data_IF_299522439375
#
_entry.id   IF_299522439375
#
_cell.length_a   1.000
_cell.length_b   1.000
_cell.length_c   1.000
_cell.angle_alpha   90.00
_cell.angle_beta   90.00
_cell.angle_gamma   90.00
#
_symmetry.space_group_name_H-M   'P 1'
#
loop_
_entity.id
_entity.type
_entity.pdbx_description
1 polymer ?
#
# COMPACT_ATOMS: atom_id res chain seq x y z
N UNK A 1 -16.96 72.22 55.36
CA UNK A 1 -17.10 71.02 55.10
C UNK A 1 -17.31 70.34 53.56
N UNK A 2 -16.47 69.29 52.99
CA UNK A 2 -16.71 69.37 51.55
C UNK A 2 -16.42 67.98 51.72
N UNK A 3 -17.52 67.74 51.17
CA UNK A 3 -17.78 65.81 51.25
C UNK A 3 -17.40 65.11 49.50
N UNK A 4 -15.92 65.10 49.74
CA UNK A 4 -14.86 64.46 48.27
C UNK A 4 -15.88 62.72 47.98
N UNK A 5 -16.22 62.90 47.08
CA UNK A 5 -17.37 61.45 46.49
C UNK A 5 -15.94 60.73 45.68
N UNK A 6 -15.23 59.66 45.55
CA UNK A 6 -14.90 59.01 45.34
C UNK A 6 -15.70 57.95 44.15
N UNK A 7 -15.43 58.01 42.53
CA UNK A 7 -15.95 56.76 41.73
C UNK A 7 -14.57 56.06 41.54
N UNK A 8 -15.62 55.09 41.75
CA UNK A 8 -14.60 53.79 41.93
C UNK A 8 -14.81 53.14 40.01
N UNK A 9 -13.95 53.28 39.48
CA UNK A 9 -14.02 52.41 38.07
C UNK A 9 -13.28 51.18 38.02
N UNK A 10 -14.46 50.21 37.67
CA UNK A 10 -14.67 48.80 37.70
C UNK A 10 -13.68 48.20 36.30
N UNK A 11 -12.99 48.06 35.78
CA UNK A 11 -12.84 47.56 34.37
C UNK A 11 -12.73 46.94 34.51
N UNK A 12 -14.05 46.03 33.64
CA UNK A 12 -13.77 44.64 33.18
C UNK A 12 -13.05 44.18 32.12
N UNK A 13 -11.88 43.22 32.93
CA UNK A 13 -11.32 42.83 31.53
C UNK A 13 -12.05 41.49 31.08
N UNK A 14 -12.33 41.40 29.79
CA UNK A 14 -13.50 40.80 28.93
C UNK A 14 -11.59 39.72 28.52
N UNK A 15 -11.53 38.45 28.92
CA UNK A 15 -10.75 37.45 28.69
C UNK A 15 -11.49 36.87 27.78
N UNK A 16 -11.23 36.95 26.28
CA UNK A 16 -11.77 36.14 25.24
C UNK A 16 -11.09 35.07 24.92
N UNK A 17 -11.53 34.01 25.76
CA UNK A 17 -10.92 32.38 25.33
C UNK A 17 -11.35 32.37 23.72
N UNK A 18 -10.22 32.87 22.69
CA UNK A 18 -10.45 32.11 21.90
C UNK A 18 -10.03 29.94 21.80
N UNK A 19 -11.09 29.61 21.69
CA UNK A 19 -10.74 28.41 21.66
C UNK A 19 -10.35 28.31 20.33
N UNK A 20 -8.90 27.21 20.29
CA UNK A 20 -8.66 26.73 19.21
C UNK A 20 -9.53 25.47 18.36
N UNK A 21 -10.30 25.43 18.02
CA UNK A 21 -11.06 24.77 17.08
C UNK A 21 -9.95 23.79 16.64
N UNK A 22 -8.98 22.95 17.11
CA UNK A 22 -8.64 21.97 16.25
C UNK A 22 -9.09 21.09 14.83
N UNK A 23 -9.44 22.13 13.91
CA UNK A 23 -9.72 21.31 12.70
C UNK A 23 -9.50 20.03 12.69
N UNK A 24 -10.16 19.11 12.70
CA UNK A 24 -9.52 17.72 12.35
C UNK A 24 -9.49 17.86 10.88
N UNK A 25 -7.96 17.09 10.86
CA UNK A 25 -7.44 16.77 9.53
C UNK A 25 -8.18 15.84 8.74
N UNK A 26 -8.72 16.65 7.50
CA UNK A 26 -9.46 15.59 6.64
C UNK A 26 -8.90 14.57 6.00
N UNK A 27 -9.22 13.31 6.47
CA UNK A 27 -8.67 11.80 5.24
C UNK A 27 -8.30 12.25 3.99
N UNK A 28 -7.69 11.11 3.96
CA UNK A 28 -7.41 10.72 2.13
C UNK A 28 -8.90 10.66 1.16
N UNK A 29 -9.55 9.52 2.55
CA UNK A 29 -11.05 9.70 1.73
C UNK A 29 -11.66 8.82 2.58
N UNK A 30 -13.18 8.47 2.81
CA UNK A 30 -13.65 7.52 3.79
C UNK A 30 -13.08 5.89 3.67
N UNK A 31 -12.14 5.48 4.81
CA UNK A 31 -11.32 4.04 4.98
C UNK A 31 -10.26 4.21 4.83
N UNK A 32 -9.77 5.55 5.15
CA UNK A 32 -8.21 5.64 4.81
C UNK A 32 -7.76 5.18 6.13
N UNK A 33 -6.78 4.28 6.69
CA UNK A 33 -6.39 4.22 7.72
C UNK A 33 -4.23 4.57 7.47
N UNK A 34 -4.17 4.22 9.20
CA UNK A 34 -2.42 4.61 8.73
C UNK A 34 -1.50 5.79 8.80
N UNK A 35 -0.55 5.76 8.66
CA UNK A 35 0.41 7.07 8.62
C UNK A 35 -0.21 7.84 7.72
N UNK A 36 -0.58 7.06 6.42
CA UNK A 36 -0.68 8.21 5.02
C UNK A 36 -2.32 8.69 5.06
N UNK A 37 -2.89 8.64 6.13
CA UNK A 37 -4.29 8.99 6.24
C UNK A 37 -4.91 9.93 5.70
N UNK A 38 -4.24 11.15 5.98
CA UNK A 38 -4.29 12.46 5.36
C UNK A 38 -3.48 13.16 4.03
N UNK A 39 -2.50 11.70 3.62
CA UNK A 39 -2.40 12.81 2.15
C UNK A 39 -3.86 13.12 1.45
N UNK A 40 -3.79 14.12 0.59
CA UNK A 40 -4.70 15.16 0.38
C UNK A 40 -4.62 14.64 -1.33
N UNK A 41 -3.38 14.27 -2.10
CA UNK A 41 -3.55 14.37 -3.15
C UNK A 41 -3.96 15.54 -4.10
N UNK A 42 -4.73 14.57 -5.21
CA UNK A 42 -5.31 16.20 -6.22
C UNK A 42 -6.33 16.73 -5.58
N UNK A 43 -7.03 16.52 -3.99
CA UNK A 43 -8.05 17.51 -3.67
C UNK A 43 -7.78 19.20 -3.97
N UNK A 44 -9.00 19.32 -4.84
CA UNK A 44 -9.16 21.04 -5.27
C UNK A 44 -8.25 21.30 -6.50
N UNK A 45 -8.02 19.87 -7.36
CA UNK A 45 -7.23 20.30 -8.20
C UNK A 45 -7.94 19.82 -9.81
N UNK A 46 -7.40 19.99 -11.01
CA UNK A 46 -8.19 19.60 -12.35
C UNK A 46 -8.30 18.28 -12.48
N UNK A 47 -9.50 18.18 -13.36
CA UNK A 47 -9.42 16.52 -13.55
C UNK A 47 -9.18 16.35 -15.23
N UNK A 48 -8.32 15.45 -14.82
CA UNK A 48 -7.35 15.06 -16.28
C UNK A 48 -8.53 13.51 -16.64
N UNK A 49 -8.31 13.36 -17.71
CA UNK A 49 -8.87 12.27 -18.34
C UNK A 49 -7.93 11.41 -18.97
N UNK A 50 -8.00 9.71 -18.56
CA UNK A 50 -7.79 9.08 -19.54
C UNK A 50 -8.52 8.18 -20.51
N UNK A 51 -7.86 8.38 -21.37
CA UNK A 51 -8.78 8.21 -22.74
C UNK A 51 -8.64 7.05 -23.69
N UNK A 52 -7.41 6.86 -23.21
CA UNK A 52 -6.77 5.61 -24.08
C UNK A 52 -5.76 4.65 -23.76
N UNK A 53 -5.35 3.54 -24.46
CA UNK A 53 -4.36 2.77 -23.72
C UNK A 53 -3.00 2.90 -24.05
N UNK A 54 -2.47 3.68 -24.64
CA UNK A 54 -1.37 4.47 -25.32
C UNK A 54 -0.29 5.12 -24.15
N UNK A 55 0.49 4.47 -24.50
CA UNK A 55 1.54 4.88 -23.38
C UNK A 55 2.51 6.18 -24.66
N UNK A 56 2.09 7.41 -24.49
CA UNK A 56 2.83 8.26 -25.31
C UNK A 56 2.40 9.48 -24.46
N UNK A 57 3.03 10.55 -24.97
CA UNK A 57 2.87 11.81 -23.80
C UNK A 57 1.63 12.90 -24.69
N UNK A 58 0.82 12.29 -25.21
CA UNK A 58 -0.21 12.65 -26.13
C UNK A 58 -1.16 13.17 -25.19
N UNK A 59 -2.23 13.85 -25.13
CA UNK A 59 -3.24 13.89 -24.13
C UNK A 59 -4.52 13.32 -24.69
N UNK A 60 -4.57 12.82 -22.84
CA UNK A 60 -5.80 11.60 -23.01
C UNK A 60 -4.57 10.31 -22.77
N UNK A 61 -3.63 10.06 -22.45
CA UNK A 61 -2.70 8.94 -21.94
C UNK A 61 -2.60 8.82 -20.59
N UNK A 62 -1.97 8.32 -19.71
CA UNK A 62 -1.87 8.23 -18.16
C UNK A 62 -0.77 9.17 -18.22
N UNK A 63 0.48 8.68 -19.09
CA UNK A 63 1.88 9.64 -19.37
C UNK A 63 1.54 11.15 -18.85
N UNK A 64 0.86 11.50 -19.84
CA UNK A 64 0.51 13.20 -20.54
C UNK A 64 -0.31 13.24 -19.34
N UNK A 65 -1.30 13.16 -17.69
CA UNK A 65 -2.00 13.24 -17.03
C UNK A 65 -0.82 13.53 -15.91
N UNK A 66 -0.06 12.17 -15.60
CA UNK A 66 1.05 12.28 -14.38
C UNK A 66 1.62 13.19 -14.48
N UNK A 67 2.42 14.00 -15.85
CA UNK A 67 3.39 14.92 -16.49
C UNK A 67 2.45 16.59 -16.10
N UNK A 68 1.30 16.28 -15.70
CA UNK A 68 1.04 17.73 -15.60
C UNK A 68 1.19 18.36 -13.69
N UNK A 69 1.12 19.78 -13.89
CA UNK A 69 1.63 19.93 -12.27
C UNK A 69 0.41 20.37 -11.85
N UNK A 70 0.85 20.90 -10.40
CA UNK A 70 -0.09 21.19 -9.48
C UNK A 70 -0.98 20.00 -9.07
N UNK A 71 -2.82 20.41 -8.20
CA UNK A 71 -3.01 19.41 -7.71
C UNK A 71 -4.02 19.09 -8.75
N UNK A 72 -4.28 17.97 -9.06
CA UNK A 72 -5.14 16.99 -10.07
C UNK A 72 -5.23 15.69 -9.38
N UNK A 73 -7.02 15.08 -10.31
CA UNK A 73 -7.38 13.98 -10.40
C UNK A 73 -7.38 13.30 -11.54
N UNK A 74 -6.81 12.34 -11.71
CA UNK A 74 -6.74 11.31 -12.75
C UNK A 74 -7.47 10.33 -12.97
N UNK A 75 -9.10 10.88 -13.76
CA UNK A 75 -9.77 9.50 -14.14
C UNK A 75 -9.75 8.69 -15.21
N UNK A 76 -10.37 7.57 -15.26
CA UNK A 76 -10.25 6.63 -16.59
C UNK A 76 -11.86 6.65 -17.09
N UNK A 77 -11.85 7.29 -18.44
CA UNK A 77 -12.74 6.71 -19.49
C UNK A 77 -12.75 5.73 -20.37
N UNK A 78 -11.38 5.01 -19.83
CA UNK A 78 -11.41 3.54 -20.66
C UNK A 78 -10.76 2.73 -19.71
N UNK A 79 -10.71 1.39 -20.10
CA UNK A 79 -10.27 0.32 -19.71
C UNK A 79 -9.30 -0.89 -20.48
N UNK A 80 -8.84 -1.46 -19.57
CA UNK A 80 -7.43 -2.52 -20.05
C UNK A 80 -6.26 -2.43 -20.12
N UNK A 81 -5.35 -2.62 -20.61
CA UNK A 81 -3.94 -2.75 -20.39
C UNK A 81 -3.22 -1.70 -21.31
N UNK A 82 -2.43 -0.56 -20.34
CA UNK A 82 -1.24 0.53 -21.11
C UNK A 82 -0.11 -0.79 -20.47
N UNK A 83 0.42 -1.08 -21.91
CA UNK A 83 1.94 -1.34 -22.16
C UNK A 83 2.74 -0.49 -22.64
N UNK A 84 3.47 -0.23 -21.34
CA UNK A 84 4.76 0.94 -21.15
C UNK A 84 5.66 0.72 -22.49
N UNK A 85 6.15 1.47 -22.54
CA UNK A 85 7.22 1.89 -23.17
C UNK A 85 9.04 2.33 -22.84
N UNK A 86 8.82 2.71 -21.47
CA UNK A 86 9.72 2.96 -20.74
C UNK A 86 9.44 3.09 -19.23
N UNK A 87 10.24 2.89 -18.43
CA UNK A 87 9.56 2.96 -16.87
C UNK A 87 8.62 4.59 -16.57
N UNK A 88 7.44 4.23 -15.67
CA UNK A 88 6.85 5.30 -15.47
C UNK A 88 7.31 5.82 -13.98
N UNK A 89 7.59 7.40 -14.25
CA UNK A 89 8.02 7.92 -12.51
C UNK A 89 7.04 8.93 -12.70
N UNK A 90 6.33 8.98 -12.08
CA UNK A 90 5.55 10.09 -10.78
C UNK A 90 6.17 11.21 -10.33
N UNK A 91 6.68 12.28 -11.10
CA UNK A 91 7.72 13.16 -10.50
C UNK A 91 7.00 14.28 -10.28
N UNK A 92 5.24 14.66 -10.50
CA UNK A 92 4.65 16.07 -9.95
C UNK A 92 3.81 15.04 -9.06
N UNK A 93 3.74 15.81 -7.58
CA UNK A 93 2.92 15.25 -6.84
C UNK A 93 1.56 15.94 -6.87
N UNK A 94 0.80 15.89 -5.57
CA UNK A 94 -0.33 16.70 -5.25
C UNK A 94 -1.69 15.93 -6.43
N UNK A 95 -1.42 14.48 -6.59
CA UNK A 95 -2.06 13.58 -7.25
C UNK A 95 -3.11 12.34 -6.73
N UNK A 96 -4.31 12.05 -7.27
CA UNK A 96 -5.26 11.30 -6.94
C UNK A 96 -5.55 10.14 -8.54
N UNK A 97 -4.68 8.95 -7.99
CA UNK A 97 -5.00 8.21 -9.47
C UNK A 97 -6.09 7.76 -9.22
N UNK A 98 -7.49 7.62 -9.99
CA UNK A 98 -8.54 6.90 -9.28
C UNK A 98 -8.67 5.77 -10.03
N UNK A 99 -8.03 4.85 -10.33
CA UNK A 99 -8.37 3.56 -10.71
C UNK A 99 -10.01 2.85 -10.96
N UNK A 100 -10.56 3.12 -10.13
CA UNK A 100 -11.98 2.96 -9.62
C UNK A 100 -12.95 3.32 -10.61
N UNK A 101 -12.72 4.68 -11.51
CA UNK A 101 -13.16 5.29 -12.05
C UNK A 101 -13.13 4.78 -13.28
N UNK A 102 -12.51 3.89 -13.71
CA UNK A 102 -12.53 3.14 -14.90
C UNK A 102 -13.23 1.86 -15.38
N UNK A 103 -14.23 2.14 -16.46
CA UNK A 103 -15.15 1.20 -17.09
C UNK A 103 -14.80 -0.10 -17.30
N UNK A 104 -15.49 -1.32 -17.29
CA UNK A 104 -15.29 -2.44 -17.72
C UNK A 104 -14.48 -2.74 -16.54
N UNK A 105 -13.37 -3.94 -17.12
CA UNK A 105 -12.60 -4.58 -15.75
C UNK A 105 -11.54 -3.67 -15.47
N UNK A 106 -11.49 -2.13 -15.57
CA UNK A 106 -10.59 -1.79 -15.02
C UNK A 106 -8.98 -1.33 -15.93
N UNK A 107 -8.02 -0.94 -15.09
CA UNK A 107 -6.56 -0.40 -15.87
C UNK A 107 -5.42 -1.64 -15.08
N UNK A 108 -4.76 -2.08 -15.98
CA UNK A 108 -3.63 -2.34 -15.75
C UNK A 108 -2.62 -1.45 -16.27
N UNK A 109 -1.66 -1.23 -15.51
CA UNK A 109 -0.03 -1.12 -16.09
C UNK A 109 0.79 -2.13 -16.12
N UNK A 110 2.07 -2.13 -17.57
CA UNK A 110 2.30 -3.63 -17.81
C UNK A 110 3.78 -2.79 -18.20
N UNK A 111 4.70 -3.75 -18.63
CA UNK A 111 5.88 -3.59 -19.23
C UNK A 111 7.04 -3.49 -18.53
N UNK A 112 6.84 -2.22 -17.66
CA UNK A 112 8.12 -1.60 -17.07
C UNK A 112 7.40 -1.28 -15.37
N UNK A 113 8.62 -1.04 -14.63
CA UNK A 113 8.34 0.03 -13.26
C UNK A 113 7.72 0.62 -13.45
N UNK A 114 6.45 1.29 -12.35
CA UNK A 114 6.19 2.40 -12.01
C UNK A 114 6.68 2.82 -10.28
N UNK A 115 7.24 3.78 -10.46
CA UNK A 115 7.72 4.33 -9.70
C UNK A 115 7.66 6.08 -8.90
N UNK A 116 7.03 6.19 -7.83
CA UNK A 116 6.42 7.02 -7.43
C UNK A 116 7.83 8.17 -6.88
N UNK A 117 7.64 9.39 -7.16
CA UNK A 117 9.45 10.12 -7.23
C UNK A 117 8.82 11.54 -6.37
N UNK A 118 7.53 11.80 -6.15
CA UNK A 118 6.83 12.90 -5.78
C UNK A 118 5.69 12.69 -4.42
N UNK A 119 5.66 13.86 -3.65
CA UNK A 119 5.20 13.70 -2.51
C UNK A 119 3.54 14.05 -2.90
N UNK A 120 2.60 13.41 -1.45
CA UNK A 120 1.09 13.94 -1.66
C UNK A 120 0.96 13.37 -2.61
N UNK A 121 0.79 11.86 -3.09
CA UNK A 121 0.32 10.64 -3.93
C UNK A 121 -1.15 10.15 -3.32
N UNK A 122 -2.18 9.96 -4.06
CA UNK A 122 -2.93 8.82 -3.96
C UNK A 122 -3.28 7.97 -5.08
N UNK A 123 -2.98 6.56 -4.56
CA UNK A 123 -2.92 5.74 -5.74
C UNK A 123 -4.15 4.49 -5.46
N UNK A 124 -5.72 4.63 -6.30
CA UNK A 124 -6.30 3.23 -5.88
C UNK A 124 -7.09 2.42 -7.47
N UNK A 125 -7.24 1.46 -6.89
CA UNK A 125 -7.54 0.65 -7.52
C UNK A 125 -6.97 0.02 -9.00
N UNK A 126 -5.83 0.17 -9.31
CA UNK A 126 -4.95 -0.11 -10.55
C UNK A 126 -4.59 -1.44 -9.89
N UNK A 127 -4.04 -2.09 -10.99
CA UNK A 127 -2.80 -3.00 -11.12
C UNK A 127 -1.48 -2.71 -12.10
N UNK A 128 -0.57 -3.22 -11.09
CA UNK A 128 0.92 -3.10 -11.57
C UNK A 128 1.78 -4.35 -11.96
N UNK A 129 1.23 -4.68 -13.30
CA UNK A 129 1.91 -6.53 -13.45
C UNK A 129 3.23 -5.66 -14.59
N UNK A 130 4.40 -6.21 -14.11
CA UNK A 130 5.46 -5.44 -15.00
C UNK A 130 5.53 -6.58 -15.43
N UNK A 131 6.16 -7.52 -15.40
CA UNK A 131 6.40 -8.89 -16.76
C UNK A 131 8.09 -8.69 -17.21
N UNK A 132 8.28 -9.86 -18.09
CA UNK A 132 9.70 -10.03 -18.12
C UNK A 132 9.87 -9.87 -19.20
N UNK A 133 9.02 -9.13 -20.33
CA UNK A 133 9.29 -9.42 -22.00
C UNK A 133 9.79 -8.33 -21.87
N UNK A 134 10.14 -7.28 -21.45
CA UNK A 134 11.06 -6.14 -21.61
C UNK A 134 12.77 -6.06 -21.40
N UNK A 135 12.77 -7.52 -20.84
CA UNK A 135 14.13 -7.50 -20.26
C UNK A 135 14.62 -6.65 -19.23
N UNK A 136 13.91 -5.63 -18.68
CA UNK A 136 13.81 -4.33 -17.38
C UNK A 136 14.11 -5.38 -15.90
N UNK A 137 15.03 -4.80 -15.15
CA UNK A 137 15.33 -5.09 -13.80
C UNK A 137 14.27 -3.70 -13.29
N UNK A 138 13.04 -4.50 -12.27
CA UNK A 138 12.93 -3.36 -11.64
C UNK A 138 11.63 -4.16 -11.04
N UNK A 139 10.73 -3.26 -9.80
CA UNK A 139 9.55 -3.40 -8.85
C UNK A 139 8.43 -3.06 -9.89
N UNK A 140 7.82 -3.81 -9.36
CA UNK A 140 6.05 -3.39 -10.06
C UNK A 140 5.70 -2.13 -9.47
N UNK A 141 5.95 -1.65 -8.19
CA UNK A 141 5.64 -0.27 -7.70
C UNK A 141 6.69 0.09 -6.64
N UNK A 142 7.29 1.08 -7.24
CA UNK A 142 8.20 1.60 -6.03
C UNK A 142 8.01 2.66 -5.65
N UNK A 143 8.33 3.06 -4.34
CA UNK A 143 8.86 4.98 -3.51
C UNK A 143 9.50 5.17 -2.85
N UNK A 144 10.53 6.03 -2.77
CA UNK A 144 11.50 6.27 -1.90
C UNK A 144 12.15 7.65 -1.76
N UNK A 145 11.92 7.71 -0.27
CA UNK A 145 12.52 9.67 -0.48
C UNK A 145 11.01 10.54 0.19
N UNK A 146 10.13 9.85 -0.46
CA UNK A 146 9.02 10.57 -0.55
C UNK A 146 7.97 10.96 0.87
N UNK A 147 6.95 11.96 1.20
CA UNK A 147 5.77 11.77 1.89
C UNK A 147 4.95 11.92 1.40
N UNK A 148 3.95 11.57 2.17
CA UNK A 148 2.19 11.20 1.92
C UNK A 148 1.66 10.70 0.86
N UNK A 149 1.97 9.49 1.10
CA UNK A 149 1.86 8.08 0.02
C UNK A 149 0.75 7.65 0.84
N UNK A 150 -0.09 7.17 -0.18
CA UNK A 150 -1.66 6.14 0.20
C UNK A 150 -1.94 5.30 -1.07
N UNK A 151 -1.31 4.49 -0.74
CA UNK A 151 -1.87 3.13 -2.07
C UNK A 151 -2.56 2.36 -1.32
N UNK A 152 -3.99 2.18 -2.44
CA UNK A 152 -5.04 1.61 -1.82
C UNK A 152 -6.02 0.47 -2.44
N UNK A 153 -6.16 -0.58 -2.43
CA UNK A 153 -7.20 -1.75 -3.29
C UNK A 153 -6.11 -2.00 -4.46
N UNK A 154 -4.73 -2.08 -4.38
CA UNK A 154 -3.93 -2.40 -5.90
C UNK A 154 -3.54 -3.65 -5.91
N UNK A 155 -3.11 -3.78 -6.95
CA UNK A 155 -2.74 -5.79 -7.05
C UNK A 155 -1.14 -5.20 -8.04
N UNK A 156 -0.21 -5.50 -7.81
CA UNK A 156 0.84 -5.55 -7.70
C UNK A 156 1.44 -7.55 -7.80
N UNK A 157 2.44 -7.44 -9.45
CA UNK A 157 2.61 -8.79 -9.52
C UNK A 157 3.79 -8.75 -10.63
N UNK A 158 4.63 -10.02 -10.74
CA UNK A 158 5.34 -10.22 -12.12
C UNK A 158 6.44 -9.36 -12.31
N UNK A 159 6.99 -8.63 -10.94
CA UNK A 159 8.13 -7.97 -10.62
C UNK A 159 9.08 -8.52 -11.24
N UNK A 160 10.77 -8.33 -12.01
CA UNK A 160 12.18 -8.94 -11.71
C UNK A 160 12.67 -8.44 -10.67
N UNK A 161 12.44 -7.72 -9.78
CA UNK A 161 12.91 -7.59 -8.62
C UNK A 161 12.12 -7.69 -7.56
N UNK A 162 11.67 -6.28 -6.74
CA UNK A 162 10.60 -6.91 -5.67
C UNK A 162 9.85 -6.34 -6.54
N UNK A 163 8.19 -6.76 -5.91
CA UNK A 163 7.28 -6.83 -6.71
C UNK A 163 6.57 -5.33 -5.54
N UNK A 164 6.81 -4.90 -4.38
CA UNK A 164 6.78 -3.63 -3.66
C UNK A 164 7.99 -3.27 -2.82
N UNK A 165 8.17 -1.93 -3.52
CA UNK A 165 9.35 -1.34 -2.30
C UNK A 165 8.64 -0.28 -2.14
N UNK A 166 8.50 0.47 -0.98
CA UNK A 166 7.93 1.17 0.15
C UNK A 166 8.88 1.81 1.28
N UNK A 167 9.83 2.60 1.04
CA UNK A 167 11.11 2.83 2.16
C UNK A 167 11.18 3.76 2.25
N UNK A 168 12.17 4.21 2.88
CA UNK A 168 12.56 5.45 3.51
C UNK A 168 11.71 6.96 3.43
N UNK A 169 10.23 6.72 2.81
CA UNK A 169 9.48 7.43 2.58
C UNK A 169 9.00 7.98 4.45
N UNK A 170 8.11 9.16 4.62
CA UNK A 170 7.33 9.54 5.33
C UNK A 170 6.06 9.53 5.60
N UNK A 171 5.28 9.68 6.32
CA UNK A 171 3.38 9.28 6.50
C UNK A 171 2.93 8.57 5.23
N UNK A 172 3.24 6.87 5.13
CA UNK A 172 3.15 6.41 3.87
C UNK A 172 1.85 4.90 4.91
N UNK A 173 1.21 5.04 3.81
CA UNK A 173 0.21 3.72 4.21
C UNK A 173 -0.07 2.83 2.83
N UNK A 174 0.39 1.36 2.73
CA UNK A 174 -0.27 0.39 1.57
C UNK A 174 -1.25 -0.53 2.50
N UNK A 175 -2.74 -0.05 1.51
CA UNK A 175 -3.73 -0.57 2.58
C UNK A 175 -4.18 -1.42 1.60
N UNK A 176 -4.91 -3.09 2.22
CA UNK A 176 -5.95 -3.53 0.89
C UNK A 176 -5.36 -4.13 -0.07
N UNK A 177 -3.92 -4.17 -0.50
CA UNK A 177 -3.04 -4.50 -1.75
C UNK A 177 -3.13 -6.17 -2.10
N UNK A 178 -3.07 -6.36 -2.89
CA UNK A 178 -2.52 -8.16 -3.45
C UNK A 178 -1.02 -7.72 -3.77
N UNK A 179 -0.16 -8.14 -3.08
CA UNK A 179 1.25 -8.83 -3.85
C UNK A 179 2.01 -9.67 -3.89
N UNK A 180 1.05 -10.01 -5.05
CA UNK A 180 1.88 -11.56 -5.54
C UNK A 180 2.72 -11.70 -7.19
N UNK A 181 3.34 -13.26 -6.88
CA UNK A 181 3.93 -13.69 -8.10
C UNK A 181 5.02 -12.93 -8.19
N UNK A 182 5.99 -12.72 -8.15
CA UNK A 182 7.07 -12.46 -8.07
C UNK A 182 8.07 -12.80 -8.78
N UNK A 183 8.64 -12.75 -10.11
CA UNK A 183 9.34 -14.16 -11.46
C UNK A 183 10.93 -14.11 -10.69
N UNK A 184 10.96 -14.95 -10.07
CA UNK A 184 12.00 -15.76 -9.64
C UNK A 184 13.11 -16.29 -10.52
N UNK A 185 13.45 -17.09 -11.64
CA UNK A 185 14.10 -17.43 -12.42
C UNK A 185 14.16 -16.77 -13.89
N UNK A 186 13.62 -14.90 -13.51
CA UNK A 186 13.77 -14.51 -14.39
C UNK A 186 14.49 -13.32 -15.26
N UNK A 187 14.46 -12.04 -15.28
CA UNK A 187 15.74 -11.19 -15.96
C UNK A 187 16.33 -10.28 -14.76
N UNK A 188 17.28 -10.73 -14.34
CA UNK A 188 17.84 -9.82 -12.71
C UNK A 188 19.53 -10.32 -13.21
N UNK A 189 20.25 -9.05 -12.88
CA UNK A 189 21.69 -9.75 -12.81
C UNK A 189 22.06 -10.29 -12.23
N UNK A 190 21.66 -10.16 -10.51
CA UNK A 190 22.18 -11.30 -9.83
C UNK A 190 21.87 -12.89 -9.98
N UNK A 191 20.93 -13.58 -11.43
CA UNK A 191 20.97 -14.30 -10.95
C UNK A 191 19.53 -14.45 -10.47
N UNK A 192 19.05 -15.71 -9.94
CA UNK A 192 17.14 -16.23 -9.08
C UNK A 192 17.46 -15.10 -8.47
N UNK A 193 16.03 -14.18 -8.81
CA UNK A 193 15.79 -13.05 -7.87
C UNK A 193 14.33 -12.97 -7.47
N UNK A 194 13.49 -11.85 -7.80
CA UNK A 194 11.78 -12.04 -7.69
C UNK A 194 11.83 -11.77 -6.37
N UNK A 195 11.01 -11.26 -5.70
CA UNK A 195 10.84 -11.25 -4.13
C UNK A 195 9.25 -10.46 -4.01
N UNK A 196 8.76 -10.44 -2.81
CA UNK A 196 7.67 -9.68 -2.48
C UNK A 196 7.91 -8.79 -2.39
N UNK A 197 8.28 -7.99 -1.23
CA UNK A 197 8.83 -5.83 -1.32
C UNK A 197 9.45 -5.64 -0.04
N UNK A 198 10.61 -4.65 0.18
CA UNK A 198 10.59 -3.83 0.89
C UNK A 198 9.52 -2.89 1.52
N UNK A 199 9.52 -3.12 2.94
CA UNK A 199 8.51 -2.34 3.49
C UNK A 199 9.56 -1.50 5.15
N UNK A 200 8.95 -0.69 5.04
CA UNK A 200 9.57 0.55 6.02
C UNK A 200 9.68 2.60 5.95
N UNK A 201 9.99 2.76 6.78
CA UNK A 201 9.57 4.73 6.38
C UNK A 201 9.41 4.74 7.83
N UNK A 202 9.74 6.44 7.65
CA UNK A 202 9.51 7.10 9.17
C UNK A 202 7.98 7.45 9.36
N UNK A 203 7.24 6.68 9.62
CA UNK A 203 5.50 6.42 9.90
C UNK A 203 5.54 5.22 8.85
N UNK A 204 5.36 4.35 8.71
CA UNK A 204 4.94 3.79 7.51
C UNK A 204 3.91 2.60 7.81
N UNK A 205 3.09 2.31 7.34
CA UNK A 205 1.44 0.98 7.81
C UNK A 205 1.56 0.70 6.38
N UNK A 206 1.31 -0.89 7.08
CA UNK A 206 1.09 -1.57 6.04
C UNK A 206 -0.15 -2.79 6.25
N UNK A 207 -1.10 -3.00 5.93
CA UNK A 207 -2.11 -3.32 6.56
C UNK A 207 -3.26 -3.85 5.24
N UNK A 208 -3.81 -5.28 6.26
CA UNK A 208 -5.16 -5.84 5.66
C UNK A 208 -3.95 -5.98 3.94
N UNK A 209 -3.12 -6.33 3.52
CA UNK A 209 -2.67 -7.09 2.67
C UNK A 209 -2.27 -8.29 2.62
N UNK A 210 -1.96 -8.61 1.15
CA UNK A 210 -1.67 -10.22 0.91
C UNK A 210 -0.61 -10.02 0.36
N UNK A 211 0.64 -10.93 0.88
CA UNK A 211 1.54 -11.30 0.18
C UNK A 211 1.41 -12.72 0.02
N UNK A 212 1.77 -13.05 -1.26
CA UNK A 212 1.69 -14.30 -1.59
C UNK A 212 2.62 -14.85 -2.70
N UNK A 213 3.03 -16.14 -3.01
CA UNK A 213 3.99 -16.65 -4.11
C UNK A 213 5.42 -16.25 -4.09
N UNK A 214 5.93 -15.52 -3.16
CA UNK A 214 7.26 -15.09 -3.29
C UNK A 214 8.22 -15.82 -2.28
N UNK A 215 9.36 -16.59 -3.44
CA UNK A 215 10.28 -16.88 -2.22
C UNK A 215 11.12 -15.96 -1.21
N UNK A 216 10.90 -14.91 -1.47
CA UNK A 216 11.28 -14.07 0.11
C UNK A 216 10.83 -12.77 -0.14
N UNK A 217 11.21 -11.74 1.21
CA UNK A 217 10.85 -10.62 1.07
C UNK A 217 9.33 -10.57 1.56
N UNK A 218 8.63 -11.26 2.29
CA UNK A 218 7.33 -10.98 2.52
C UNK A 218 6.90 -10.23 3.50
N UNK A 219 7.74 -9.01 4.16
CA UNK A 219 8.60 -8.12 3.30
C UNK A 219 9.82 -8.61 3.65
N UNK A 220 10.75 -7.69 3.41
CA UNK A 220 11.92 -7.52 3.83
C UNK A 220 11.48 -6.09 4.47
N UNK A 221 12.08 -5.81 5.93
CA UNK A 221 11.67 -4.63 6.65
C UNK A 221 12.52 -3.62 6.42
N UNK A 222 12.68 -2.06 5.75
CA UNK A 222 13.93 -1.24 5.65
C UNK A 222 14.89 -2.16 4.84
N UNK A 223 15.17 -1.37 4.20
CA UNK A 223 16.66 -1.25 2.97
C UNK A 223 17.86 -0.88 3.42
N UNK A 224 17.51 0.21 3.71
CA UNK A 224 18.60 1.21 3.46
C UNK A 224 19.05 1.51 5.12
N UNK A 225 19.67 0.12 5.85
CA UNK A 225 20.89 0.11 6.89
C UNK A 225 21.87 1.40 6.63
N UNK A 226 22.01 2.42 7.02
CA UNK A 226 22.80 3.20 7.32
C UNK A 226 22.25 4.74 6.93
N UNK A 227 20.64 4.81 5.83
CA UNK A 227 20.09 6.07 5.97
C UNK A 227 19.96 6.23 7.53
N UNK A 228 19.30 7.76 6.75
CA UNK A 228 19.45 8.46 8.42
C UNK A 228 18.06 8.66 9.00
N UNK A 229 17.23 8.06 8.11
CA UNK A 229 15.92 7.17 8.79
C UNK A 229 15.60 5.63 9.87
N UNK A 230 16.61 5.04 9.35
CA UNK A 230 16.80 3.67 10.00
C UNK A 230 16.68 3.57 11.57
N UNK A 231 17.17 4.44 12.13
CA UNK A 231 17.10 4.58 14.36
C UNK A 231 15.79 5.14 14.20
N UNK A 232 15.10 6.25 13.47
CA UNK A 232 13.91 7.09 13.63
C UNK A 232 12.41 6.00 12.63
N UNK A 233 12.78 5.01 11.94
CA UNK A 233 11.96 4.39 11.44
C UNK A 233 10.84 3.71 12.34
N UNK A 234 9.68 4.16 11.91
CA UNK A 234 8.91 2.78 12.66
C UNK A 234 7.93 2.63 11.88
N UNK A 235 7.66 1.44 11.54
CA UNK A 235 6.85 0.60 10.79
C UNK A 235 5.80 -0.09 10.76
N UNK A 236 4.47 -0.12 11.07
CA UNK A 236 3.22 -0.79 11.63
C UNK A 236 2.68 -1.74 10.47
N UNK A 237 3.00 -3.04 11.28
CA UNK A 237 2.90 -4.13 9.69
C UNK A 237 1.98 -4.96 10.68
N UNK A 238 0.31 -4.61 10.03
CA UNK A 238 -0.55 -5.61 11.20
C UNK A 238 -1.52 -6.41 10.16
N UNK A 239 -2.49 -6.95 10.25
CA UNK A 239 -3.58 -7.43 9.90
C UNK A 239 -3.21 -7.77 8.32
N UNK A 240 -2.30 -8.51 8.00
CA UNK A 240 -1.83 -8.80 6.53
C UNK A 240 -2.01 -10.28 6.23
N UNK A 241 -2.00 -10.87 5.48
CA UNK A 241 -1.84 -12.38 5.12
C UNK A 241 -0.48 -12.59 4.34
N UNK A 242 0.06 -13.38 5.04
CA UNK A 242 1.29 -13.84 3.76
C UNK A 242 1.26 -15.29 4.17
N UNK A 243 1.47 -15.76 2.88
CA UNK A 243 0.94 -16.97 1.98
C UNK A 243 1.88 -17.62 1.23
N UNK A 244 2.32 -18.72 1.23
CA UNK A 244 3.19 -19.36 0.06
C UNK A 244 4.56 -19.13 0.06
N UNK A 245 5.42 -18.61 1.08
CA UNK A 245 6.57 -18.10 0.94
C UNK A 245 7.76 -19.51 0.82
N UNK A 246 8.54 -19.11 0.16
CA UNK A 246 9.50 -19.75 -0.04
C UNK A 246 10.53 -19.79 1.02
N UNK A 247 11.84 -19.34 0.91
CA UNK A 247 12.64 -19.26 1.77
C UNK A 247 12.57 -18.26 3.00
N UNK A 248 11.96 -16.94 2.78
CA UNK A 248 11.42 -16.10 3.72
C UNK A 248 10.74 -15.55 4.19
N UNK A 249 9.75 -15.66 5.04
CA UNK A 249 8.25 -14.54 5.59
C UNK A 249 9.05 -13.64 5.51
N UNK A 250 8.99 -12.81 7.08
CA UNK A 250 9.46 -10.98 7.25
C UNK A 250 10.81 -10.98 7.84
N UNK A 251 11.74 -10.53 7.23
CA UNK A 251 12.98 -10.70 8.24
C UNK A 251 13.91 -8.78 7.71
N UNK A 252 14.82 -9.25 8.08
CA UNK A 252 15.83 -7.38 8.14
C UNK A 252 15.16 -6.79 9.72
N UNK A 253 14.89 -5.46 9.02
CA UNK A 253 15.19 -4.46 10.11
C UNK A 253 16.28 -3.73 10.85
N UNK A 254 17.16 -3.85 10.59
CA UNK A 254 18.35 -3.55 11.50
C UNK A 254 18.14 -1.90 11.80
N UNK A 255 18.44 -2.20 13.49
CA UNK A 255 17.69 -0.53 13.91
C UNK A 255 16.68 -0.35 13.90
N UNK A 256 15.32 -0.47 13.57
CA UNK A 256 14.37 0.10 13.20
C UNK A 256 13.59 -0.05 14.33
N UNK A 257 12.07 0.54 14.41
CA UNK A 257 11.01 0.58 15.40
C UNK A 257 9.96 -0.16 14.44
N UNK A 258 9.10 -1.76 15.08
CA UNK A 258 8.54 -2.14 14.19
C UNK A 258 7.33 -2.81 15.50
N UNK A 259 5.84 -2.31 14.87
CA UNK A 259 4.92 -3.26 14.93
C UNK A 259 4.63 -4.52 14.05
N UNK A 260 4.37 -5.69 14.74
CA UNK A 260 4.34 -7.11 13.94
C UNK A 260 2.65 -7.38 14.56
N UNK A 261 1.80 -7.21 14.05
CA UNK A 261 0.46 -7.26 14.98
C UNK A 261 -0.37 -7.62 14.10
N UNK A 262 -0.74 -9.15 14.97
CA UNK A 262 -2.64 -9.61 13.96
C UNK A 262 -1.85 -10.26 12.72
N UNK A 263 -1.01 -10.59 12.10
CA UNK A 263 -0.56 -11.10 10.78
C UNK A 263 -1.21 -12.49 10.84
N UNK A 264 -1.95 -13.17 9.82
CA UNK A 264 -1.90 -14.19 9.21
C UNK A 264 -1.17 -14.48 8.24
N UNK A 265 -0.26 -15.91 9.04
CA UNK A 265 0.98 -17.27 8.04
C UNK A 265 0.37 -18.30 7.90
N UNK A 266 -0.14 -18.09 6.48
CA UNK A 266 -0.46 -19.94 5.64
C UNK A 266 0.58 -20.14 5.42
N UNK A 267 1.40 -21.25 5.38
CA UNK A 267 2.21 -21.94 4.95
C UNK A 267 2.18 -22.76 3.51
N UNK A 268 2.54 -22.47 2.19
CA UNK A 268 2.00 -23.12 1.49
C UNK A 268 2.52 -23.95 0.90
N UNK A 269 2.42 -24.99 -0.62
CA UNK A 269 3.25 -25.98 -0.80
C UNK A 269 4.74 -25.51 -1.24
N UNK A 270 5.25 -24.46 -1.55
CA UNK A 270 6.72 -23.62 -1.58
C UNK A 270 7.02 -22.82 -0.35
N UNK A 271 6.73 -23.03 1.02
CA UNK A 271 7.04 -22.84 2.46
C UNK A 271 8.02 -24.07 2.59
N UNK A 272 9.49 -23.82 3.28
CA UNK A 272 10.64 -24.27 3.81
C UNK A 272 10.73 -24.05 5.21
N UNK A 273 10.56 -22.96 5.80
CA UNK A 273 10.39 -22.14 7.30
C UNK A 273 8.94 -22.26 8.02
N UNK A 274 8.25 -23.29 7.77
CA UNK A 274 6.82 -23.08 8.52
C UNK A 274 6.64 -22.64 9.82
N UNK A 275 7.46 -22.52 10.31
CA UNK A 275 7.39 -21.81 11.63
C UNK A 275 8.12 -20.24 11.89
N UNK A 276 8.20 -19.50 11.12
CA UNK A 276 8.89 -18.30 10.66
C UNK A 276 8.13 -17.21 10.60
N UNK A 277 7.90 -16.26 11.37
CA UNK A 277 6.65 -15.15 11.82
C UNK A 277 7.95 -14.10 11.38
N UNK A 278 9.06 -13.52 11.44
CA UNK A 278 10.29 -13.14 11.29
C UNK A 278 11.66 -13.62 11.67
N UNK A 279 12.71 -13.05 10.81
CA UNK A 279 14.44 -13.23 11.22
C UNK A 279 14.63 -11.76 11.56
N UNK A 280 14.90 -11.86 12.61
CA UNK A 280 15.32 -10.10 12.43
C UNK A 280 16.71 -9.91 12.86
N UNK A 281 17.33 -8.97 11.55
CA UNK A 281 18.71 -8.50 11.56
C UNK A 281 19.36 -7.42 12.39
N UNK A 282 20.63 -7.54 12.22
CA UNK A 282 21.40 -6.15 12.69
C UNK A 282 22.65 -5.65 11.70
N UNK A 283 22.92 -4.57 11.47
CA UNK A 283 23.82 -4.48 10.56
C UNK A 283 24.99 -4.39 11.09
N UNK A 284 25.93 -5.33 10.06
CA UNK A 284 27.36 -5.08 10.82
C UNK A 284 28.38 -4.30 10.26
N UNK A 285 28.24 -3.72 9.52
CA UNK A 285 29.00 -2.60 8.72
C UNK A 285 29.30 -0.89 9.47
N UNK A 286 30.39 -1.37 10.03
CA UNK A 286 31.26 -0.05 11.16
C UNK A 286 30.78 1.29 10.51
N UNK A 287 30.79 1.00 8.93
CA UNK A 287 30.51 2.64 8.71
C UNK A 287 29.05 3.29 8.54
N UNK A 288 28.38 2.20 9.12
CA UNK A 288 27.04 2.73 9.21
C UNK A 288 26.28 3.51 10.14
N UNK A 289 25.20 4.32 10.47
CA UNK A 289 24.96 5.12 11.84
C UNK A 289 24.12 3.90 12.59
N UNK A 290 23.96 2.83 12.01
CA UNK A 290 23.00 1.53 12.86
C UNK A 290 23.90 0.38 13.28
N UNK A 291 25.27 0.75 12.91
CA UNK A 291 26.18 -0.66 13.26
C UNK A 291 25.87 -1.18 14.41
N UNK A 292 25.52 -2.86 14.60
CA UNK A 292 25.59 -3.22 15.33
C UNK A 292 24.48 -2.52 16.55
N UNK A 293 23.27 -1.95 16.16
CA UNK A 293 22.51 -1.99 16.60
C UNK A 293 21.38 -2.43 16.39
N UNK A 294 20.06 -3.44 17.70
CA UNK A 294 19.51 -4.23 17.62
C UNK A 294 18.22 -3.12 17.31
N UNK A 295 17.41 -3.71 16.07
CA UNK A 295 15.83 -2.87 16.23
C UNK A 295 15.01 -3.09 17.35
N UNK A 296 13.84 -2.24 17.94
CA UNK A 296 12.39 -2.80 19.02
C UNK A 296 11.62 -3.18 18.13
N UNK A 297 10.96 -4.14 18.56
CA UNK A 297 10.08 -5.01 17.96
C UNK A 297 9.02 -5.28 19.37
N UNK A 298 7.79 -4.57 19.02
CA UNK A 298 6.53 -5.33 19.36
C UNK A 298 5.84 -6.42 18.40
N UNK A 299 5.67 -7.73 18.57
CA UNK A 299 5.28 -8.93 17.99
C UNK A 299 4.15 -9.85 18.53
N UNK A 300 2.67 -9.62 18.22
CA UNK A 300 1.85 -10.16 18.94
C UNK A 300 0.70 -10.09 18.49
N UNK A 301 0.28 -11.69 18.63
CA UNK A 301 -1.45 -12.27 17.95
C UNK A 301 -0.87 -12.30 16.69
N UNK A 302 0.30 -12.69 16.10
CA UNK A 302 0.34 -13.58 14.39
C UNK A 302 -0.08 -14.65 15.05
N UNK A 303 -0.70 -15.35 14.15
CA UNK A 303 -1.17 -16.25 13.60
C UNK A 303 -0.40 -17.63 12.54
N UNK A 304 -0.02 -18.74 13.14
CA UNK A 304 0.76 -19.33 11.83
C UNK A 304 -0.01 -20.77 11.62
N UNK A 305 -0.83 -20.57 11.02
CA UNK A 305 -1.42 -21.79 10.35
C UNK A 305 -1.21 -23.02 10.58
N UNK A 306 -1.42 -23.23 11.34
CA UNK A 306 -0.86 -25.26 11.46
C UNK A 306 0.08 -25.51 12.23
N UNK A 307 0.72 -24.46 13.53
CA UNK A 307 1.19 -24.36 14.24
C UNK A 307 0.83 -23.56 15.81
N UNK A 308 0.33 -24.28 16.41
CA UNK A 308 -0.27 -23.50 17.55
C UNK A 308 0.71 -22.80 18.75
N UNK A 309 1.79 -23.71 18.44
CA UNK A 309 2.94 -23.22 19.19
C UNK A 309 3.23 -21.62 19.22
N UNK A 310 3.80 -21.61 18.06
CA UNK A 310 3.89 -20.26 17.49
C UNK A 310 3.19 -19.39 17.65
N UNK A 311 1.49 -19.75 17.33
CA UNK A 311 0.44 -19.05 17.58
C UNK A 311 0.32 -18.69 18.89
N UNK A 312 0.39 -19.05 20.37
CA UNK A 312 0.55 -19.05 21.41
C UNK A 312 1.40 -18.34 21.63
N UNK A 313 2.95 -18.35 20.99
CA UNK A 313 4.20 -17.84 21.60
C UNK A 313 4.70 -17.42 20.38
N UNK A 314 4.48 -16.32 19.49
CA UNK A 314 5.38 -15.57 18.74
C UNK A 314 6.94 -15.38 18.69
N UNK A 315 7.39 -15.16 20.15
CA UNK A 315 8.89 -15.14 20.23
C UNK A 315 9.46 -16.32 20.14
N UNK A 316 9.47 -17.45 21.19
CA UNK A 316 10.06 -18.09 21.56
C UNK A 316 10.10 -19.23 20.00
N UNK A 317 9.12 -19.50 19.59
CA UNK A 317 9.25 -20.41 18.40
C UNK A 317 8.86 -19.64 16.89
N UNK A 318 8.62 -18.45 16.98
CA UNK A 318 8.42 -17.46 15.26
C UNK A 318 9.50 -16.98 15.39
N UNK A 319 10.49 -16.31 16.06
CA UNK A 319 11.34 -15.16 15.71
C UNK A 319 12.93 -15.55 15.46
N UNK A 320 13.58 -15.88 14.47
CA UNK A 320 14.73 -16.33 14.61
C UNK A 320 15.78 -15.12 14.12
N UNK A 321 17.14 -15.29 14.17
CA UNK A 321 18.38 -14.43 13.73
C UNK A 321 18.41 -14.74 12.44
N UNK A 322 18.63 -13.45 11.85
CA UNK A 322 19.21 -13.44 10.37
C UNK A 322 21.19 -13.72 10.28
N UNK A 323 21.61 -13.51 11.37
CA UNK A 323 22.88 -13.19 11.43
C UNK A 323 23.06 -14.69 11.99
N UNK A 324 22.13 -15.70 11.98
CA UNK A 324 22.76 -17.12 11.71
C UNK A 324 21.13 -17.76 11.23
N UNK A 325 21.25 -18.14 10.35
CA UNK A 325 20.51 -18.82 9.57
C UNK A 325 19.94 -20.12 10.24
N UNK A 326 18.70 -19.91 10.09
CA UNK A 326 18.41 -21.35 11.09
C UNK A 326 18.00 -21.61 12.76
N UNK A 327 18.60 -20.54 13.11
CA UNK A 327 18.99 -20.52 14.75
C UNK A 327 17.93 -19.09 15.24
N UNK A 328 17.42 -20.01 16.35
CA UNK A 328 16.25 -18.99 17.19
C UNK A 328 17.63 -17.78 17.81
N UNK A 329 17.03 -16.74 17.87
CA UNK A 329 17.48 -15.52 19.03
C UNK A 329 18.27 -16.25 20.05
N UNK A 330 19.31 -15.88 20.36
CA UNK A 330 19.17 -16.27 21.85
C UNK A 330 18.95 -15.14 22.88
N UNK A 331 18.45 -15.68 24.17
CA UNK A 331 17.54 -14.91 25.15
C UNK A 331 18.27 -13.13 25.60
N UNK A 332 19.38 -13.46 25.33
CA UNK A 332 20.31 -11.81 25.55
C UNK A 332 19.76 -11.23 24.10
N UNK A 333 20.02 -11.66 23.41
CA UNK A 333 19.26 -10.61 22.13
C UNK A 333 18.31 -10.79 21.53
N UNK A 334 16.82 -11.44 22.35
CA UNK A 334 15.44 -11.30 22.13
C UNK A 334 15.30 -10.08 23.32
N UNK A 335 15.72 -10.38 24.56
CA UNK A 335 15.46 -9.66 24.98
C UNK A 335 15.92 -7.82 24.92
N UNK A 336 16.52 -7.56 24.29
CA UNK A 336 17.54 -6.26 23.42
C UNK A 336 16.52 -5.97 22.27
N UNK A 337 15.61 -6.89 21.14
CA UNK A 337 14.91 -6.62 20.86
C UNK A 337 13.49 -6.28 20.78
N UNK A 338 12.86 -7.05 21.92
CA UNK A 338 11.33 -7.01 22.45
C UNK A 338 11.21 -5.93 23.21
N UNK A 339 9.68 -5.36 22.87
CA UNK A 339 9.76 -4.50 23.92
C UNK A 339 7.68 -5.06 23.99
N UNK A 340 7.39 -4.84 25.19
CA UNK A 340 6.41 -5.78 25.88
C UNK A 340 4.82 -4.46 25.67
N UNK A 341 4.83 -3.40 24.96
CA UNK A 341 4.02 -2.34 24.67
C UNK A 341 3.93 -1.93 23.45
N UNK A 342 3.62 -2.18 22.04
CA UNK A 342 3.14 -1.18 21.43
C UNK A 342 4.02 -0.12 20.82
N UNK A 343 5.01 0.39 19.79
CA UNK A 343 4.94 1.52 19.62
C UNK A 343 3.79 2.17 18.86
N UNK A 344 3.79 3.80 19.54
CA UNK A 344 2.26 4.45 19.42
C UNK A 344 2.67 4.84 18.19
N UNK A 345 1.54 4.19 17.34
CA UNK A 345 1.09 4.81 15.68
C UNK A 345 0.34 5.35 15.81
N UNK A 346 -0.92 6.93 16.58
CA UNK A 346 -1.26 7.63 16.43
C UNK A 346 -2.61 7.57 15.33
N UNK A 347 -3.03 6.00 14.83
CA UNK A 347 -3.88 6.05 13.94
C UNK A 347 -4.73 5.74 14.27
N UNK A 348 -5.68 5.49 12.89
CA UNK A 348 -6.81 4.87 13.30
C UNK A 348 -7.37 3.46 12.55
N UNK A 349 -6.44 2.67 12.40
CA UNK A 349 -6.38 1.14 11.93
C UNK A 349 -7.33 0.56 12.73
N UNK A 350 -8.41 0.23 12.41
CA UNK A 350 -9.37 -0.88 12.95
C UNK A 350 -8.47 -2.46 12.87
N UNK A 351 -7.96 -2.53 14.03
CA UNK A 351 -7.62 -3.57 14.10
C UNK A 351 -8.44 -4.75 14.36
N UNK A 352 -8.19 -6.20 13.01
CA UNK A 352 -8.90 -7.37 13.70
C UNK A 352 -8.26 -8.36 14.23
N UNK A 353 -8.63 -9.29 14.57
CA UNK A 353 -8.10 -10.74 15.15
C UNK A 353 -7.63 -11.06 13.60
N UNK A 354 -6.50 -11.61 13.96
CA UNK A 354 -5.74 -12.53 12.35
C UNK A 354 -6.40 -13.22 12.00
N UNK A 355 -7.59 -13.96 12.39
CA UNK A 355 -8.24 -14.69 11.59
C UNK A 355 -9.49 -14.01 10.52
N UNK A 356 -10.03 -13.28 11.30
CA UNK A 356 -10.80 -11.98 11.06
C UNK A 356 -9.98 -11.12 9.54
N UNK A 357 -8.91 -10.93 10.20
CA UNK A 357 -8.29 -10.23 8.62
C UNK A 357 -8.13 -10.88 7.62
N UNK A 358 -7.56 -12.44 7.88
CA UNK A 358 -7.65 -13.62 6.84
C UNK A 358 -8.82 -13.26 5.89
N UNK A 359 -10.00 -13.32 6.18
CA UNK A 359 -11.51 -13.48 5.75
C UNK A 359 -10.89 -12.59 5.19
N UNK A 360 -11.17 -11.07 5.85
CA UNK A 360 -11.26 -9.77 4.98
C UNK A 360 -10.34 -9.35 3.91
N UNK A 361 -9.18 -9.67 3.95
CA UNK A 361 -8.54 -9.56 2.98
C UNK A 361 -8.40 -10.20 1.63
N UNK A 362 -8.95 -11.42 1.89
CA UNK A 362 -9.55 -12.70 0.68
C UNK A 362 -10.52 -12.09 -0.19
N UNK A 363 -11.19 -11.57 0.87
CA UNK A 363 -12.55 -10.72 -0.11
C UNK A 363 -12.03 -9.42 -0.54
N UNK A 364 -11.54 -8.59 -0.20
CA UNK A 364 -11.16 -7.54 -0.19
C UNK A 364 -10.33 -6.22 -0.74
N UNK A 365 -9.22 -7.45 -0.84
CA UNK A 365 -8.01 -6.51 -1.17
C UNK A 365 -7.68 -6.55 -2.57
N UNK A 366 -6.46 -5.88 -3.28
CA UNK A 366 -6.24 -5.95 -4.54
C UNK A 366 -7.57 -4.82 -5.11
N UNK A 367 -7.38 -4.43 -6.57
CA UNK A 367 -8.30 -4.03 -7.22
C UNK A 367 -9.79 -4.88 -7.27
N UNK A 368 -10.58 -4.88 -6.27
CA UNK A 368 -11.25 -6.02 -6.15
C UNK A 368 -12.31 -5.72 -6.20
N UNK A 369 -12.61 -4.19 -7.02
CA UNK A 369 -14.10 -3.57 -7.83
C UNK A 369 -14.33 -4.43 -9.07
N UNK A 370 -13.33 -5.14 -9.58
CA UNK A 370 -13.35 -5.89 -10.80
C UNK A 370 -11.84 -6.92 -10.63
N UNK A 371 -11.94 -7.76 -10.11
CA UNK A 371 -10.58 -8.95 -10.07
C UNK A 371 -10.52 -9.59 -11.44
N UNK A 372 -9.25 -9.39 -11.56
CA UNK A 372 -8.58 -10.20 -13.00
C UNK A 372 -8.60 -11.50 -13.05
N UNK A 373 -8.02 -12.28 -14.09
CA UNK A 373 -7.50 -13.70 -13.79
C UNK A 373 -6.75 -13.87 -12.66
N UNK A 374 -5.79 -13.46 -12.62
CA UNK A 374 -4.73 -13.34 -11.56
C UNK A 374 -4.92 -12.65 -10.53
N UNK A 375 -5.39 -12.07 -9.99
CA UNK A 375 -5.75 -11.96 -8.60
C UNK A 375 -6.96 -13.38 -7.91
N UNK A 376 -7.94 -13.58 -8.80
CA UNK A 376 -8.76 -14.66 -8.88
C UNK A 376 -8.03 -15.73 -8.44
N UNK A 377 -6.67 -16.63 -9.30
CA UNK A 377 -6.26 -17.69 -8.95
C UNK A 377 -5.25 -17.60 -7.72
N UNK A 378 -4.99 -16.07 -7.42
CA UNK A 378 -4.22 -16.35 -6.48
C UNK A 378 -4.92 -16.47 -5.10
N UNK A 379 -6.37 -15.90 -4.95
CA UNK A 379 -6.78 -15.73 -4.05
C UNK A 379 -7.70 -17.30 -3.68
N UNK A 380 -7.67 -18.10 -4.97
CA UNK A 380 -8.11 -19.15 -4.78
C UNK A 380 -6.88 -20.61 -4.02
N UNK A 381 -5.84 -19.80 -4.35
CA UNK A 381 -4.56 -21.05 -4.12
C UNK A 381 -4.83 -20.56 -2.66
N UNK A 382 -5.05 -19.27 -2.58
CA UNK A 382 -5.14 -19.35 -0.73
C UNK A 382 -6.06 -19.87 0.36
N UNK A 383 -6.88 -19.60 -0.53
CA UNK A 383 -8.19 -20.66 0.05
C UNK A 383 -8.37 -22.32 0.40
N UNK A 384 -7.33 -22.72 -1.12
CA UNK A 384 -7.13 -23.91 -1.08
C UNK A 384 -5.98 -24.58 -0.09
N UNK A 385 -5.24 -23.36 -0.18
CA UNK A 385 -3.53 -23.86 0.90
C UNK A 385 -2.82 -24.98 -0.52
N UNK A 386 -2.86 -24.42 -1.67
CA UNK A 386 -2.85 -24.89 -2.85
C UNK A 386 -1.95 -23.71 -3.98
N UNK A 387 -1.67 -24.44 -5.16
CA UNK A 387 -0.85 -23.80 -6.47
C UNK A 387 -1.47 -23.67 -7.59
N UNK A 388 -1.67 -23.32 -8.52
CA UNK A 388 -2.19 -22.89 -9.91
C UNK A 388 -0.97 -22.73 -11.02
N UNK A 389 0.28 -22.61 -10.83
CA UNK A 389 0.86 -22.24 -11.31
C UNK A 389 2.35 -22.84 -10.87
N UNK A 390 2.88 -23.07 -12.09
CA UNK A 390 5.01 -23.16 -11.45
C UNK A 390 5.69 -22.70 -12.29
N UNK A 391 7.02 -22.26 -12.02
CA UNK A 391 7.79 -21.54 -13.08
C UNK A 391 8.40 -22.89 -14.51
N UNK A 392 8.52 -22.04 -15.68
CA UNK A 392 9.02 -22.67 -16.87
C UNK A 392 10.46 -22.87 -16.77
N UNK A 393 10.96 -22.08 -15.73
CA UNK A 393 12.67 -22.14 -15.58
C UNK A 393 12.94 -22.92 -14.62
N UNK A 394 12.82 -23.60 -13.72
CA UNK A 394 13.29 -24.46 -12.69
C UNK A 394 12.02 -23.86 -11.16
N UNK A 395 11.81 -23.22 -11.19
CA UNK A 395 10.96 -22.74 -10.10
C UNK A 395 9.24 -23.82 -9.90
N UNK A 396 9.21 -24.04 -8.83
CA UNK A 396 8.11 -24.72 -8.54
C UNK A 396 6.98 -24.14 -7.93
N UNK A 397 5.93 -24.69 -7.38
CA UNK A 397 4.63 -25.26 -5.90
C UNK A 397 4.38 -23.64 -5.94
N UNK A 398 4.01 -22.92 -6.92
CA UNK A 398 3.45 -21.39 -6.73
C UNK A 398 4.16 -20.22 -7.23
N UNK A 399 6.20 -20.93 -7.20
CA UNK A 399 6.87 -19.55 -7.45
C UNK A 399 6.86 -19.97 -9.19
N UNK A 400 6.57 -18.75 -10.30
CA UNK A 400 6.83 -18.50 -11.45
C UNK A 400 8.14 -17.78 -11.96
N UNK A 401 8.20 -18.49 -13.19
CA UNK A 401 9.77 -17.58 -13.49
C UNK A 401 9.39 -16.70 -14.65
N UNK A 402 8.27 -16.50 -15.35
CA UNK A 402 7.51 -15.66 -16.23
C UNK A 402 6.47 -15.64 -15.65
N UNK A 403 5.09 -14.53 -16.36
CA UNK A 403 4.13 -13.79 -16.51
C UNK A 403 3.81 -15.25 -17.53
N UNK A 404 4.32 -15.80 -18.19
CA UNK A 404 3.69 -16.50 -19.40
C UNK A 404 3.34 -17.73 -18.51
N UNK A 405 4.10 -18.23 -17.65
CA UNK A 405 3.42 -19.58 -16.72
C UNK A 405 2.01 -19.25 -16.52
N UNK A 406 1.39 -18.11 -16.43
CA UNK A 406 0.47 -17.85 -15.65
C UNK A 406 -0.87 -17.53 -17.10
N UNK A 407 -0.17 -17.51 -18.15
CA UNK A 407 -1.01 -17.79 -19.35
C UNK A 407 -0.90 -15.88 -20.24
N UNK A 408 -0.08 -15.40 -19.44
CA UNK A 408 0.72 -14.01 -19.40
C UNK A 408 -0.50 -12.41 -19.07
N UNK A 409 -0.59 -11.76 -19.91
CA UNK A 409 -1.64 -10.51 -19.21
C UNK A 409 -3.01 -10.91 -19.80
N UNK A 410 -3.71 -10.80 -18.71
CA UNK A 410 -5.04 -10.85 -19.00
C UNK A 410 -5.88 -9.99 -19.86
N UNK A 411 -6.68 -10.78 -20.49
CA UNK A 411 -7.67 -9.55 -21.54
C UNK A 411 -8.93 -8.72 -20.82
N UNK A 412 -8.77 -7.37 -20.76
CA UNK A 412 -9.64 -6.79 -19.84
C UNK A 412 -10.56 -6.35 -20.38
N UNK A 413 -12.30 -6.87 -20.06
CA UNK A 413 -13.22 -6.48 -20.75
C UNK A 413 -13.18 -4.88 -20.65
N UNK A 414 -13.51 -4.66 -21.66
CA UNK A 414 -13.54 -2.85 -22.02
C UNK A 414 -15.40 -2.90 -21.92
N UNK A 415 -15.41 -1.63 -21.46
CA UNK A 415 -17.12 -0.96 -21.62
C UNK A 415 -16.66 0.67 -22.29
N UNK A 416 -17.91 1.38 -22.75
CA UNK A 416 -17.83 2.40 -22.88
C UNK A 416 -18.38 3.41 -21.67
N UNK A 417 -17.42 4.57 -21.33
CA UNK A 417 -17.50 5.61 -20.24
C UNK A 417 -18.98 5.53 -20.19
N UNK A 418 -19.57 5.99 -18.59
CA UNK A 418 -20.79 7.17 -18.63
C UNK A 418 -20.81 8.08 -19.40
N UNK A 419 -22.10 8.67 -19.48
CA UNK A 419 -22.00 10.18 -20.05
C UNK A 419 -21.82 10.72 -18.48
N UNK A 420 -20.93 12.06 -19.47
CA UNK A 420 -20.05 13.14 -18.64
C UNK A 420 -20.73 14.42 -19.52
N UNK A 421 -21.48 15.23 -19.44
CA UNK A 421 -21.84 16.60 -20.17
C UNK A 421 -21.22 17.38 -20.37
N UNK A 422 -20.39 17.87 -19.09
CA UNK A 422 -19.57 18.73 -19.18
C UNK A 422 -18.21 18.90 -18.62
N UNK A 423 -17.90 17.70 -18.92
CA UNK A 423 -16.92 16.90 -18.47
C UNK A 423 -15.63 16.75 -17.31
N UNK A 424 -16.26 17.02 -16.41
CA UNK A 424 -15.89 17.49 -14.83
C UNK A 424 -15.45 15.74 -14.15
N UNK A 425 -15.96 14.59 -14.70
CA UNK A 425 -14.89 13.49 -14.28
C UNK A 425 -16.65 13.28 -13.34
N UNK A 426 -17.42 13.59 -13.48
CA UNK A 426 -18.71 13.03 -12.75
C UNK A 426 -19.74 12.56 -13.56
N UNK A 427 -20.21 11.25 -13.39
CA UNK A 427 -21.14 11.21 -14.83
C UNK A 427 -22.65 11.64 -14.30
N UNK A 428 -23.18 11.76 -15.87
CA UNK A 428 -24.71 12.96 -15.54
C UNK A 428 -25.69 12.35 -14.78
N UNK A 429 -26.00 10.78 -14.85
CA UNK A 429 -26.33 9.89 -14.13
C UNK A 429 -26.46 9.94 -12.37
N UNK A 430 -25.28 10.25 -11.78
CA UNK A 430 -24.89 10.35 -10.85
C UNK A 430 -25.24 11.61 -10.12
N UNK A 431 -24.67 12.64 -10.51
CA UNK A 431 -24.99 14.09 -10.63
C UNK A 431 -26.26 14.18 -10.04
N UNK A 432 -27.49 13.57 -11.15
CA UNK A 432 -28.65 13.73 -11.42
C UNK A 432 -29.55 13.38 -10.07
N UNK A 433 -28.78 12.29 -9.63
CA UNK A 433 -29.82 11.20 -8.49
C UNK A 433 -29.07 12.07 -7.08
N UNK A 434 -27.86 13.07 -7.05
CA UNK A 434 -27.11 13.54 -6.39
C UNK A 434 -27.60 15.03 -6.03
N UNK A 435 -28.86 15.45 -7.01
CA UNK A 435 -29.24 16.73 -7.41
C UNK A 435 -27.61 17.85 -7.47
N UNK A 436 -27.44 17.48 -8.00
CA UNK A 436 -26.02 18.50 -8.95
C UNK A 436 -26.64 18.71 -10.33
N UNK A 437 -25.86 19.65 -10.85
CA UNK A 437 -26.02 19.64 -12.16
C UNK A 437 -25.07 19.13 -13.62
N UNK A 438 -25.82 18.39 -14.30
CA UNK A 438 -24.96 17.61 -15.08
C UNK A 438 -24.28 18.83 -16.60
N UNK A 439 -24.41 19.86 -16.48
CA UNK A 439 -24.44 20.94 -17.11
C UNK A 439 -23.45 21.59 -16.69
N UNK A 440 -22.95 22.15 -15.38
CA UNK A 440 -22.37 22.59 -14.99
C UNK A 440 -21.23 22.43 -14.09
N UNK A 441 -20.16 22.16 -14.64
CA UNK A 441 -18.62 21.37 -14.02
C UNK A 441 -18.61 22.01 -13.10
N UNK A 442 -18.63 20.98 -11.74
CA UNK A 442 -18.66 21.46 -10.33
C UNK A 442 -17.91 20.51 -9.47
N UNK A 443 -16.88 19.36 -10.44
CA UNK A 443 -15.78 18.79 -9.62
C UNK A 443 -15.48 19.10 -8.26
N UNK A 444 -15.04 19.98 -8.05
CA UNK A 444 -14.37 20.54 -6.97
C UNK A 444 -15.36 21.32 -6.17
N UNK A 445 -16.19 21.48 -6.29
CA UNK A 445 -17.60 21.93 -5.59
C UNK A 445 -17.38 20.89 -4.39
N UNK A 446 -18.11 21.86 -2.94
CA UNK A 446 -18.50 20.97 -2.29
C UNK A 446 -19.83 20.84 -1.37
N UNK A 447 -20.79 20.69 -2.60
CA UNK A 447 -22.17 20.65 -2.67
C UNK A 447 -22.84 19.53 -1.61
N UNK A 448 -21.86 18.37 -1.58
CA UNK A 448 -22.28 17.00 -1.32
C UNK A 448 -21.42 16.82 0.38
N UNK A 449 -20.17 17.37 0.66
CA UNK A 449 -19.81 17.44 1.79
C UNK A 449 -18.89 18.43 2.15
N UNK A 450 -18.34 18.85 3.24
CA UNK A 450 -18.02 20.04 3.46
C UNK A 450 -16.12 19.63 3.70
N UNK A 451 -15.91 18.61 3.29
CA UNK A 451 -14.54 18.00 3.57
C UNK A 451 -14.02 17.70 2.50
N UNK A 452 -14.96 16.82 1.61
CA UNK A 452 -14.40 16.91 0.31
C UNK A 452 -14.53 17.35 -0.76
N UNK A 453 -14.01 17.44 -2.19
CA UNK A 453 -14.94 17.94 -3.49
C UNK A 453 -15.81 16.91 -4.00
N UNK A 454 -16.82 17.21 -4.73
CA UNK A 454 -17.46 16.40 -5.49
C UNK A 454 -17.45 15.34 -5.88
N UNK A 455 -16.41 15.73 -6.90
CA UNK A 455 -15.81 14.23 -7.24
C UNK A 455 -14.92 13.76 -6.65
N UNK A 456 -14.45 13.45 -5.31
CA UNK A 456 -14.22 12.06 -4.31
C UNK A 456 -15.15 12.04 -3.62
N UNK A 457 -16.54 12.35 -3.44
CA UNK A 457 -17.18 11.84 -3.08
C UNK A 457 -17.98 11.02 -3.83
N UNK A 458 -18.04 11.19 -5.55
CA UNK A 458 -18.49 10.24 -6.19
C UNK A 458 -17.23 8.97 -6.34
N UNK A 459 -16.08 9.06 -6.61
CA UNK A 459 -15.21 8.40 -6.60
C UNK A 459 -15.00 7.18 -5.56
N UNK A 460 -15.66 7.55 -4.17
CA UNK A 460 -15.89 7.21 -2.65
C UNK A 460 -16.91 6.55 -3.01
N UNK A 461 -18.51 6.87 -3.69
CA UNK A 461 -19.76 5.65 -3.20
C UNK A 461 -18.73 4.78 -4.70
N UNK A 462 -18.84 5.02 -5.46
CA UNK A 462 -18.54 3.75 -6.29
C UNK A 462 -17.52 2.63 -5.74
N UNK A 463 -16.55 2.87 -4.43
CA UNK A 463 -16.36 1.84 -3.47
C UNK A 463 -16.97 1.68 -2.39
N UNK A 464 -18.04 2.46 -2.29
CA UNK A 464 -18.29 2.36 -0.81
C UNK A 464 -18.98 0.82 0.07
N UNK A 465 -19.24 -0.02 -0.94
CA UNK A 465 -19.83 -1.42 -0.69
C UNK A 465 -18.45 -2.36 -0.23
N UNK A 466 -17.53 -1.71 -0.67
CA UNK A 466 -16.22 -2.41 -0.24
C UNK A 466 -15.64 -1.72 0.92
N UNK A 467 -16.02 -0.93 1.14
CA UNK A 467 -15.51 0.50 2.18
C UNK A 467 -16.25 -0.33 3.55
N UNK A 468 -17.75 -0.57 3.37
CA UNK A 468 -18.40 -0.55 4.33
C UNK A 468 -18.30 -1.87 5.28
N UNK A 469 -18.19 -3.18 4.43
CA UNK A 469 -17.86 -4.27 4.58
C UNK A 469 -16.45 -4.71 5.08
N UNK A 470 -15.10 -4.02 4.94
CA UNK A 470 -14.12 -4.01 5.61
C UNK A 470 -14.38 -3.73 7.04
N UNK A 471 -15.10 -2.77 7.59
CA UNK A 471 -15.34 -2.32 8.69
C UNK A 471 -16.20 -3.65 10.24
#
# INVERSE_FOLDING_TARGET
MAKSLIKLFVTGIVCSVSTLSNAQETLSFPGAEGFGRFTTGGRGGKVYFVTHLRDDSSEGSLRYALDQKGPRYIVFKTSGTIYLQSPLKIKEGDVTIAGQTAPGDGITVANYETFVAADNVIIRYLRFRMGDQKKFEGDALGARFIKNLMVDHCSMSWSTDETVSIYANENTTLQWCIIAESLRNSFHQKGAHGYGGIAGGKRASFHHNIYAHHDSRNPRLGEYAGSKFALTDLTDFRNNLIYNWGHNSIYGGEGMNVNLVNNYYKPGPSTLTRQRIAAIDKNENPKTEVYNIWGKYYIHGNVMEGNPEVTKDNWTEGVFSQMKPGYNLVEKDRNSIKINQPHDIENNIKTHSAEQAYKKVIKFSGASLVRDAVDLHVVKDIETGSFTYKGSKGSKKGIIDSQNDTGGFPLLKQANPLPDSDNDGIPDEWEIKHHLNPKSANANGRDLDHNYDNIEVYMNDIVRKITDGQN
#
